data_IF_455984399653
#
_entry.id   IF_455984399653
#
_cell.length_a   1.000
_cell.length_b   1.000
_cell.length_c   1.000
_cell.angle_alpha   90.00
_cell.angle_beta   90.00
_cell.angle_gamma   90.00
#
_symmetry.space_group_name_H-M   'P 1'
#
loop_
_entity.id
_entity.type
_entity.pdbx_description
1 polymer ?
#
# COMPACT_ATOMS: atom_id res chain seq x y z
N UNK A 1 36.76 5.24 -8.06
CA UNK A 1 35.65 4.36 -7.98
C UNK A 1 34.19 5.04 -8.16
N UNK A 2 33.65 4.86 -9.30
CA UNK A 2 32.50 6.07 -9.43
C UNK A 2 30.89 5.46 -8.98
N UNK A 3 30.67 6.50 -7.83
CA UNK A 3 29.38 6.58 -7.23
C UNK A 3 28.49 6.49 -8.17
N UNK A 4 28.22 7.18 -9.22
CA UNK A 4 27.56 6.92 -10.32
C UNK A 4 27.23 5.58 -10.61
N UNK A 5 28.52 5.00 -11.46
CA UNK A 5 28.55 3.54 -11.90
C UNK A 5 27.53 2.64 -10.88
N UNK A 6 27.78 2.63 -9.37
CA UNK A 6 27.13 2.18 -8.64
C UNK A 6 26.07 2.30 -8.32
N UNK A 7 25.36 3.57 -8.35
CA UNK A 7 24.02 3.73 -8.35
C UNK A 7 23.46 3.28 -9.60
N UNK A 8 23.69 3.54 -10.40
CA UNK A 8 23.07 2.61 -11.67
C UNK A 8 23.40 1.54 -11.58
N UNK A 9 24.02 0.55 -11.44
CA UNK A 9 24.29 -1.05 -11.30
C UNK A 9 22.73 -1.15 -9.95
N UNK A 10 22.88 -0.55 -8.41
CA UNK A 10 22.20 -1.05 -7.36
C UNK A 10 20.55 -0.14 -8.33
N UNK A 11 20.09 0.53 -9.08
CA UNK A 11 19.16 1.00 -9.58
C UNK A 11 18.82 -0.02 -10.63
N UNK A 12 19.41 -0.46 -11.55
CA UNK A 12 19.25 -1.45 -12.45
C UNK A 12 18.58 -3.00 -12.27
N UNK A 13 18.95 -3.48 -11.11
CA UNK A 13 18.47 -4.31 -10.18
C UNK A 13 17.33 -4.65 -9.83
N UNK A 14 15.94 -4.78 -10.10
CA UNK A 14 14.83 -5.16 -9.82
C UNK A 14 14.82 -5.58 -7.85
N UNK A 15 15.75 -6.25 -7.64
CA UNK A 15 15.76 -7.01 -6.08
C UNK A 15 16.24 -5.93 -5.36
N UNK A 16 16.95 -5.03 -5.85
CA UNK A 16 17.58 -3.85 -4.68
C UNK A 16 15.92 -3.04 -4.05
N UNK A 17 15.18 -3.00 -5.00
CA UNK A 17 14.00 -2.12 -4.70
C UNK A 17 13.09 -3.12 -3.90
N UNK A 18 13.06 -4.06 -4.26
CA UNK A 18 12.30 -5.39 -3.33
C UNK A 18 12.51 -5.31 -1.70
N UNK A 19 14.20 -5.79 -1.66
CA UNK A 19 14.78 -5.94 -0.59
C UNK A 19 14.42 -4.71 0.45
N UNK A 20 14.58 -3.21 -0.56
CA UNK A 20 13.94 -1.99 0.61
C UNK A 20 13.14 -2.29 1.01
N UNK A 21 12.26 -2.53 0.20
CA UNK A 21 10.47 -2.41 0.67
C UNK A 21 9.99 -3.78 1.60
N UNK A 22 10.54 -4.67 1.23
CA UNK A 22 10.21 -5.15 2.01
C UNK A 22 10.78 -5.23 3.71
N UNK A 23 12.51 -4.78 3.64
CA UNK A 23 12.70 -4.30 5.02
C UNK A 23 12.25 -3.04 5.36
N UNK A 24 11.41 -2.19 4.76
CA UNK A 24 10.47 -0.97 5.43
C UNK A 24 9.31 -1.52 5.64
N UNK A 25 8.55 -2.56 5.05
CA UNK A 25 7.71 -3.12 5.90
C UNK A 25 8.19 -4.23 6.95
N UNK A 26 9.05 -4.70 7.17
CA UNK A 26 9.65 -5.49 8.46
C UNK A 26 9.48 -4.61 9.60
N UNK A 27 10.17 -3.37 9.81
CA UNK A 27 10.48 -2.04 10.57
C UNK A 27 8.90 -1.94 10.56
N UNK A 28 7.96 -1.42 10.02
CA UNK A 28 6.64 -1.41 10.15
C UNK A 28 5.93 -2.31 11.08
N UNK A 29 6.27 -3.51 10.85
CA UNK A 29 6.00 -4.68 11.66
C UNK A 29 6.28 -4.09 12.76
N UNK A 30 7.22 -4.21 13.37
CA UNK A 30 8.46 -3.95 14.47
C UNK A 30 7.42 -2.53 15.15
N UNK A 31 7.70 -1.93 14.58
CA UNK A 31 6.83 -0.95 15.34
C UNK A 31 5.25 -1.08 15.48
N UNK A 32 4.72 -1.76 14.83
CA UNK A 32 3.42 -2.11 15.17
C UNK A 32 3.11 -2.50 16.29
N UNK A 33 4.06 -3.64 16.11
CA UNK A 33 3.46 -4.86 17.31
C UNK A 33 4.58 -4.16 19.07
N UNK A 34 4.91 -3.01 18.66
CA UNK A 34 6.19 -2.34 19.94
C UNK A 34 4.83 -1.05 20.37
N UNK A 35 3.97 -0.63 19.47
CA UNK A 35 2.69 0.70 20.07
C UNK A 35 1.34 -0.40 20.18
N UNK A 36 1.51 -1.65 20.25
CA UNK A 36 0.41 -2.36 21.17
C UNK A 36 -0.34 -2.42 19.89
N UNK A 37 -0.50 -3.13 18.54
CA UNK A 37 -1.59 -2.60 17.42
C UNK A 37 -1.99 -1.81 17.09
N UNK A 38 -1.51 -0.33 17.47
CA UNK A 38 -2.49 0.83 16.88
C UNK A 38 -3.18 0.52 15.78
N UNK A 39 -4.34 0.91 15.12
CA UNK A 39 -4.60 0.99 14.16
C UNK A 39 -4.04 1.70 12.88
N UNK A 40 -3.45 2.83 12.92
CA UNK A 40 -2.90 4.47 12.62
C UNK A 40 -1.49 3.84 12.58
N UNK A 41 -0.80 3.07 13.12
CA UNK A 41 0.38 2.68 12.70
C UNK A 41 0.79 1.32 12.36
N UNK A 42 -0.56 0.81 11.12
CA UNK A 42 -0.19 -0.42 10.03
C UNK A 42 1.18 -0.63 9.56
N UNK A 43 1.67 -1.87 9.44
CA UNK A 43 3.01 -1.76 8.97
C UNK A 43 3.20 -1.37 7.24
N UNK A 44 1.77 -1.40 6.89
CA UNK A 44 1.65 -0.66 5.59
C UNK A 44 1.95 0.54 5.07
N UNK A 45 1.27 0.82 6.18
CA UNK A 45 1.64 2.98 6.42
C UNK A 45 2.82 3.17 6.52
N UNK A 46 3.48 2.48 7.83
CA UNK A 46 4.94 3.07 7.94
C UNK A 46 5.73 2.52 6.93
N UNK A 47 5.71 1.61 6.19
CA UNK A 47 6.82 1.27 4.68
C UNK A 47 6.49 2.45 3.67
N UNK A 48 5.12 2.80 3.80
CA UNK A 48 5.26 3.88 2.77
C UNK A 48 5.71 5.09 3.40
N UNK A 49 5.50 5.77 4.08
CA UNK A 49 6.15 6.27 4.95
C UNK A 49 7.45 6.63 5.19
N UNK A 50 8.39 5.45 4.93
CA UNK A 50 9.55 5.20 5.13
C UNK A 50 10.11 5.28 3.43
N UNK A 51 9.38 4.89 2.45
CA UNK A 51 9.48 4.65 1.21
C UNK A 51 9.47 5.75 0.41
N UNK A 52 8.76 6.66 0.54
CA UNK A 52 8.51 7.96 -0.25
C UNK A 52 9.60 8.62 0.12
N UNK A 53 10.09 9.44 1.43
CA UNK A 53 11.19 10.00 1.44
C UNK A 53 12.16 9.26 0.99
N UNK A 54 12.53 8.09 1.01
CA UNK A 54 14.05 7.72 0.27
C UNK A 54 13.78 7.59 -1.39
N UNK A 55 12.73 7.90 -1.82
CA UNK A 55 12.51 7.81 -3.58
C UNK A 55 13.09 9.08 -3.71
N UNK A 56 11.77 10.22 -2.74
CA UNK A 56 12.58 11.53 -2.93
C UNK A 56 13.80 11.63 -2.89
N UNK A 57 14.53 11.23 -1.88
CA UNK A 57 16.27 11.39 -1.93
C UNK A 57 16.77 10.97 -2.71
N UNK A 58 16.50 10.06 -3.07
CA UNK A 58 17.12 9.08 -4.45
C UNK A 58 16.77 9.67 -5.77
N UNK A 59 16.10 10.40 -6.01
CA UNK A 59 15.82 11.05 -7.09
C UNK A 59 15.06 10.20 -8.20
N UNK A 60 14.58 9.29 -7.90
CA UNK A 60 13.67 8.25 -8.61
C UNK A 60 12.41 8.57 -8.59
N UNK A 61 11.73 8.43 -10.04
CA UNK A 61 10.72 8.53 -10.52
C UNK A 61 9.49 7.38 -10.05
N UNK A 62 8.32 7.69 -9.17
CA UNK A 62 8.05 6.51 -8.99
C UNK A 62 7.37 5.40 -9.81
N UNK A 63 7.20 5.55 -11.41
CA UNK A 63 7.20 4.89 -12.25
C UNK A 63 8.07 3.93 -12.19
N UNK A 64 9.52 4.47 -12.21
CA UNK A 64 10.66 3.44 -12.53
C UNK A 64 11.00 2.50 -11.09
N UNK A 65 10.43 3.34 -9.56
CA UNK A 65 10.34 2.01 -8.70
C UNK A 65 9.22 1.03 -9.17
N UNK A 66 7.80 1.79 -9.36
CA UNK A 66 6.68 1.11 -9.82
C UNK A 66 7.05 -0.18 -10.29
N UNK A 67 8.11 0.01 -12.04
CA UNK A 67 8.20 -1.36 -12.41
C UNK A 67 9.25 -2.27 -12.15
N UNK A 68 10.06 -1.65 -11.29
CA UNK A 68 11.31 -2.61 -10.31
C UNK A 68 10.59 -3.63 -9.43
N UNK A 69 9.43 -3.03 -8.66
CA UNK A 69 8.78 -3.93 -7.60
C UNK A 69 7.68 -4.96 -8.67
N UNK A 70 7.88 -4.59 -9.40
CA UNK A 70 6.81 -5.99 -10.28
C UNK A 70 6.85 -7.34 -10.10
N UNK A 71 7.28 -8.20 -9.38
CA UNK A 71 7.24 -9.20 -8.75
C UNK A 71 6.02 -8.99 -7.36
N UNK A 72 5.99 -7.85 -6.67
CA UNK A 72 5.43 -7.55 -5.49
C UNK A 72 3.76 -7.79 -5.94
N UNK A 73 3.61 -6.55 -7.14
CA UNK A 73 2.58 -6.28 -8.06
C UNK A 73 2.06 -7.90 -8.45
N UNK A 74 2.75 -8.62 -8.51
CA UNK A 74 2.51 -9.72 -9.58
C UNK A 74 1.97 -10.44 -8.20
N UNK A 75 2.67 -10.96 -7.14
CA UNK A 75 1.61 -11.15 -5.90
C UNK A 75 0.61 -11.07 -5.42
N UNK A 76 -0.20 -9.75 -5.25
CA UNK A 76 -1.20 -9.18 -5.37
C UNK A 76 -2.14 -9.80 -5.93
N UNK A 77 -2.17 -10.31 -7.17
CA UNK A 77 -3.38 -11.23 -7.98
C UNK A 77 -3.83 -12.20 -6.72
N UNK A 78 -2.54 -13.39 -6.50
CA UNK A 78 -2.59 -14.98 -5.72
C UNK A 78 -2.95 -13.69 -4.08
N UNK A 79 -2.82 -13.16 -3.21
CA UNK A 79 -3.23 -12.77 -2.49
C UNK A 79 -4.40 -12.05 -2.40
N UNK A 80 -5.13 -11.40 -3.04
CA UNK A 80 -6.50 -10.66 -3.66
C UNK A 80 -7.06 -12.32 -3.70
N UNK A 81 -6.56 -13.51 -4.39
CA UNK A 81 -7.51 -14.57 -4.38
C UNK A 81 -7.75 -14.89 -2.99
N UNK A 82 -6.43 -15.35 -2.28
CA UNK A 82 -6.19 -15.98 -0.86
C UNK A 82 -7.09 -15.06 -0.04
N UNK A 83 -7.11 -13.96 -0.21
CA UNK A 83 -8.74 -13.11 1.00
C UNK A 83 -9.97 -13.19 0.08
N UNK A 84 -10.12 -13.96 -0.98
CA UNK A 84 -11.18 -14.17 -1.37
C UNK A 84 -11.39 -15.77 -0.47
N UNK A 85 -10.85 -16.32 -0.28
CA UNK A 85 -11.22 -17.80 -0.09
C UNK A 85 -11.79 -17.98 1.83
N UNK A 86 -11.35 -17.16 2.59
CA UNK A 86 -12.03 -16.75 3.82
C UNK A 86 -13.38 -15.94 3.66
N UNK A 87 -13.69 -14.94 2.59
CA UNK A 87 -14.69 -14.06 2.11
C UNK A 87 -15.58 -15.57 1.72
N UNK A 88 -15.47 -16.93 0.55
CA UNK A 88 -15.95 -17.91 0.26
C UNK A 88 -16.47 -18.64 1.36
N UNK A 89 -15.25 -19.03 2.33
CA UNK A 89 -15.90 -19.68 3.84
C UNK A 89 -16.86 -19.14 4.28
N UNK A 90 -17.63 -18.01 4.16
CA UNK A 90 -18.23 -17.45 5.32
C UNK A 90 -19.17 -16.48 4.12
N UNK A 91 -19.62 -16.86 2.88
CA UNK A 91 -20.54 -16.95 2.47
C UNK A 91 -22.10 -16.59 2.75
N UNK A 92 -22.22 -17.55 3.83
CA UNK A 92 -23.61 -17.74 4.60
C UNK A 92 -24.03 -16.12 5.57
N UNK A 93 -22.91 -15.74 6.15
CA UNK A 93 -22.96 -14.90 6.81
C UNK A 93 -23.11 -13.68 6.08
N UNK A 94 -21.93 -13.53 4.83
CA UNK A 94 -21.94 -12.31 4.14
C UNK A 94 -23.49 -11.82 2.95
N UNK A 95 -23.86 -13.10 3.02
CA UNK A 95 -25.75 -13.28 2.43
C UNK A 95 -26.59 -12.83 3.60
N UNK A 96 -26.05 -12.90 4.58
CA UNK A 96 -27.21 -12.56 5.60
C UNK A 96 -27.25 -10.89 5.84
N UNK A 97 -26.07 -10.25 5.37
CA UNK A 97 -25.88 -8.76 5.75
C UNK A 97 -25.66 -8.09 4.37
N UNK A 98 -25.86 -8.79 3.62
CA UNK A 98 -25.75 -8.26 2.13
C UNK A 98 -26.86 -7.05 1.96
N UNK A 99 -27.96 -6.33 2.59
CA UNK A 99 -28.39 -5.41 2.43
C UNK A 99 -27.31 -4.16 3.54
N UNK A 100 -27.40 -4.59 4.37
CA UNK A 100 -26.03 -3.42 5.34
C UNK A 100 -24.95 -3.69 4.64
N UNK A 101 -24.31 -4.01 4.15
CA UNK A 101 -23.15 -3.94 3.56
C UNK A 101 -23.17 -3.28 2.26
N UNK A 102 -24.26 -3.33 1.58
CA UNK A 102 -25.03 -2.65 -0.31
C UNK A 102 -25.03 -0.84 0.25
N UNK A 103 -25.86 -0.91 1.60
CA UNK A 103 -26.34 0.37 2.01
C UNK A 103 -24.87 1.30 2.45
N UNK A 104 -24.09 0.57 3.52
CA UNK A 104 -23.14 0.92 3.69
C UNK A 104 -22.02 1.00 3.12
N UNK A 105 -21.59 1.10 2.04
CA UNK A 105 -20.55 0.69 0.21
C UNK A 105 -21.34 2.15 -0.37
N UNK A 106 -22.42 1.95 -0.81
CA UNK A 106 -23.34 3.04 -1.53
C UNK A 106 -23.31 4.39 -0.78
N UNK A 107 -23.40 4.70 0.51
CA UNK A 107 -23.37 5.97 1.53
C UNK A 107 -21.61 5.68 1.46
N UNK A 108 -21.07 5.28 2.02
CA UNK A 108 -19.74 5.49 2.47
C UNK A 108 -19.05 5.85 1.06
N UNK A 109 -19.33 5.12 0.06
CA UNK A 109 -18.67 5.93 -1.36
C UNK A 109 -19.20 6.70 -1.32
N UNK A 110 -20.38 7.51 -1.70
CA UNK A 110 -20.74 8.94 -2.10
C UNK A 110 -20.12 9.91 -0.85
N UNK A 111 -20.13 9.63 0.67
CA UNK A 111 -19.84 10.51 1.41
C UNK A 111 -18.24 10.84 0.72
N UNK A 112 -17.04 9.21 0.77
CA UNK A 112 -16.03 9.37 0.52
C UNK A 112 -16.02 11.06 -1.28
N UNK A 113 -16.66 10.49 -2.21
CA UNK A 113 -16.78 11.24 -3.29
C UNK A 113 -16.85 12.96 -2.51
N UNK A 114 -18.22 12.78 -2.28
CA UNK A 114 -18.46 14.54 -2.01
C UNK A 114 -17.65 14.81 -1.25
N UNK A 115 -16.66 14.17 -0.02
CA UNK A 115 -15.86 15.01 1.14
C UNK A 115 -14.73 15.17 0.34
N UNK A 116 -14.39 14.55 -0.51
CA UNK A 116 -12.92 14.66 -1.35
C UNK A 116 -13.44 15.79 -2.13
N UNK A 117 -13.99 16.11 -2.99
CA UNK A 117 -14.29 17.29 -3.54
C UNK A 117 -14.51 18.48 -2.44
N UNK A 118 -15.08 18.29 -1.60
CA UNK A 118 -15.58 19.68 -0.63
C UNK A 118 -14.29 19.75 -0.75
N UNK A 119 -13.38 19.25 0.51
CA UNK A 119 -11.97 19.22 0.76
C UNK A 119 -10.93 20.49 -0.64
N UNK A 120 -11.06 19.72 -2.13
CA UNK A 120 -10.65 19.98 -3.15
C UNK A 120 -10.98 21.42 -3.66
N UNK A 121 -12.17 22.02 -3.69
CA UNK A 121 -12.88 22.95 -3.86
C UNK A 121 -12.44 24.11 -2.39
N UNK A 122 -12.62 23.80 -0.97
CA UNK A 122 -12.01 24.65 -0.09
C UNK A 122 -10.64 24.84 0.15
N UNK A 123 -9.64 24.13 -0.92
CA UNK A 123 -8.57 24.71 -0.97
C UNK A 123 -8.36 25.27 -2.54
N UNK A 124 -9.22 25.21 -2.85
CA UNK A 124 -9.20 26.71 -4.27
C UNK A 124 -9.28 26.15 -5.32
N UNK A 125 -9.31 24.61 -6.22
CA UNK A 125 -9.42 23.90 -6.82
C UNK A 125 -10.66 24.58 -7.64
#
# INVERSE_FOLDING_TARGET
MNVDALMAYITSTPLTWIIITMSAYKVGILIYEKTGKHALLQPIVIAYVIMLPILIIAHIPYKQYFESVSILHFFLGPATVALALPLYKNLKLIHAYLLPIFITLFVGGIFTILSAVGILWLLGA
#
